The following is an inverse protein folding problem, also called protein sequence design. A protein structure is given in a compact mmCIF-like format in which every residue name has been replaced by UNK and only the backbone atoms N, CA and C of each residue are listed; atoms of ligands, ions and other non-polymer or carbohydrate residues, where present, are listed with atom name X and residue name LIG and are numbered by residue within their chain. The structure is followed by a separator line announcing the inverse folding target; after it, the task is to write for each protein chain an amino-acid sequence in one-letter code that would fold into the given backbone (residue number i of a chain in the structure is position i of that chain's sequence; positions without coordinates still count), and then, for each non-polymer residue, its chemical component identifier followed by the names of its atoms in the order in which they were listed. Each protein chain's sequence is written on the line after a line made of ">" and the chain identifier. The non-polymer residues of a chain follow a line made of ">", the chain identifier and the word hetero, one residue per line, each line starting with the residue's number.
data_IF_457612110293
#
_entry.id   IF_457612110293
#
_cell.length_a   1.000
_cell.length_b   1.000
_cell.length_c   1.000
_cell.angle_alpha   90.00
_cell.angle_beta   90.00
_cell.angle_gamma   90.00
#
_symmetry.space_group_name_H-M   'P 1'
#
loop_
_entity.id
_entity.type
_entity.pdbx_description
1 polymer ?
#
# COMPACT_ATOMS: atom_id res chain seq x y z
N UNK A 1 16.59 0.72 18.31
CA UNK A 1 15.21 1.60 16.86
C UNK A 1 14.78 0.68 17.05
N UNK A 2 13.15 0.53 16.97
CA UNK A 2 12.61 -0.42 16.15
C UNK A 2 11.99 0.27 14.83
N UNK A 3 12.55 0.34 13.93
CA UNK A 3 11.82 0.96 12.91
C UNK A 3 11.32 0.37 12.44
N UNK A 4 9.68 0.79 13.17
CA UNK A 4 8.43 0.43 12.11
C UNK A 4 8.08 1.39 10.79
N UNK A 5 8.42 0.63 9.71
CA UNK A 5 8.24 1.07 8.40
C UNK A 5 6.42 1.36 8.39
N UNK A 6 5.99 2.95 8.22
CA UNK A 6 4.61 3.18 8.09
C UNK A 6 4.18 2.60 7.04
N UNK A 7 2.02 2.84 6.72
CA UNK A 7 1.63 2.15 5.60
C UNK A 7 2.31 3.09 4.68
N UNK A 8 2.26 4.33 4.74
CA UNK A 8 2.43 5.40 3.48
C UNK A 8 3.70 5.05 3.08
N UNK A 9 5.04 4.61 3.82
CA UNK A 9 6.49 4.52 3.31
C UNK A 9 6.60 3.30 2.34
N UNK A 10 5.37 2.76 2.92
CA UNK A 10 4.98 1.20 1.74
C UNK A 10 4.39 1.74 0.82
N UNK A 11 3.80 2.36 0.39
CA UNK A 11 3.02 2.80 -0.64
C UNK A 11 3.72 3.64 -1.32
N UNK A 12 4.65 4.35 -0.80
CA UNK A 12 5.42 5.30 -1.55
C UNK A 12 6.13 4.55 -2.11
N UNK A 13 6.83 3.74 -1.54
CA UNK A 13 8.20 2.74 -2.23
C UNK A 13 7.46 2.21 -3.06
N UNK A 14 6.61 1.04 -3.17
CA UNK A 14 5.67 0.25 -3.88
C UNK A 14 5.15 1.05 -5.44
N UNK A 15 4.72 2.30 -5.31
CA UNK A 15 4.43 3.14 -6.24
C UNK A 15 5.77 4.03 -7.33
N UNK A 16 7.05 3.95 -6.43
CA UNK A 16 7.99 4.34 -6.75
C UNK A 16 8.53 2.97 -7.90
N UNK A 17 8.49 1.96 -7.22
CA UNK A 17 9.10 0.68 -7.72
C UNK A 17 8.31 -0.24 -9.00
N UNK A 18 6.99 -0.02 -9.01
CA UNK A 18 5.87 -1.02 -9.68
C UNK A 18 5.22 0.10 -10.11
N UNK A 19 4.72 1.40 -10.18
CA UNK A 19 4.06 2.40 -10.92
C UNK A 19 2.50 2.01 -9.95
N UNK A 20 1.71 2.79 -10.29
CA UNK A 20 0.08 3.02 -9.44
C UNK A 20 -0.79 1.73 -9.53
N UNK A 21 -0.42 1.32 -11.04
CA UNK A 21 -1.42 0.36 -11.39
C UNK A 21 -0.97 -1.06 -10.91
N UNK A 22 0.21 -1.26 -10.82
CA UNK A 22 0.99 -2.48 -10.28
C UNK A 22 0.96 -2.46 -8.58
N UNK A 23 0.97 -1.12 -7.95
CA UNK A 23 1.01 -1.09 -6.90
C UNK A 23 -0.64 -1.33 -6.07
N UNK A 24 -1.47 -1.15 -7.23
CA UNK A 24 -3.12 -1.42 -6.46
C UNK A 24 -3.06 -3.01 -6.59
N UNK A 25 -2.37 -3.55 -7.61
CA UNK A 25 -2.96 -5.02 -7.96
C UNK A 25 -1.75 -6.06 -7.12
N UNK A 26 -0.71 -5.61 -7.09
CA UNK A 26 0.16 -5.98 -5.47
C UNK A 26 -0.04 -6.22 -4.27
N UNK A 27 -1.05 -5.12 -3.96
CA UNK A 27 -1.26 -5.05 -2.44
C UNK A 27 -3.36 -5.73 -2.30
N UNK A 28 -3.49 -5.60 -3.38
CA UNK A 28 -5.36 -6.30 -3.70
C UNK A 28 -4.66 -7.91 -3.23
N UNK A 29 -3.83 -8.09 -4.21
CA UNK A 29 -3.86 -9.70 -4.18
C UNK A 29 -3.27 -10.03 -2.56
N UNK A 30 -1.89 -9.45 -1.90
CA UNK A 30 -1.97 -9.91 -0.60
C UNK A 30 -2.97 -9.87 0.38
N UNK A 31 -3.51 -8.41 0.00
CA UNK A 31 -5.15 -8.40 1.22
C UNK A 31 -5.92 -9.77 1.32
N UNK A 32 -6.13 -9.81 0.00
CA UNK A 32 -6.95 -11.07 -0.35
C UNK A 32 -6.48 -12.55 0.03
N UNK A 33 -5.31 -12.90 0.59
CA UNK A 33 -4.70 -13.79 0.91
C UNK A 33 -3.88 -13.76 2.40
N UNK A 34 -4.22 -12.75 3.05
CA UNK A 34 -4.11 -12.62 4.52
C UNK A 34 -5.56 -13.13 5.35
N UNK A 35 -5.12 -13.96 6.23
CA UNK A 35 -6.77 -14.07 7.34
C UNK A 35 -6.61 -13.61 8.68
N UNK A 36 -5.27 -13.42 8.58
CA UNK A 36 -5.66 -12.36 9.92
C UNK A 36 -5.79 -11.09 9.82
N UNK A 37 -6.83 -10.60 10.34
CA UNK A 37 -7.90 -9.26 10.46
C UNK A 37 -6.62 -8.21 10.60
N UNK A 38 -5.63 -7.98 11.90
CA UNK A 38 -4.45 -7.40 11.77
C UNK A 38 -3.82 -6.75 10.39
N UNK A 39 -3.14 -7.94 9.70
CA UNK A 39 -2.61 -8.12 8.46
C UNK A 39 -3.21 -7.64 7.81
N UNK A 40 -4.64 -7.75 7.35
CA UNK A 40 -5.89 -7.37 6.34
C UNK A 40 -5.39 -5.82 6.57
N UNK A 41 -5.83 -5.63 7.48
CA UNK A 41 -6.23 -3.67 8.09
C UNK A 41 -4.69 -2.92 7.38
N UNK A 42 -3.37 -3.62 7.94
CA UNK A 42 -1.99 -3.26 7.09
C UNK A 42 -2.34 -2.51 5.66
N UNK A 43 -2.37 -3.89 5.33
CA UNK A 43 -2.80 -3.79 3.66
C UNK A 43 -4.27 -2.92 3.46
N UNK A 44 -5.12 -2.84 3.78
CA UNK A 44 -5.88 -1.89 3.54
C UNK A 44 -5.56 -0.29 3.81
N UNK A 45 -4.64 -0.29 5.24
CA UNK A 45 -3.95 1.27 4.86
C UNK A 45 -3.52 1.74 3.90
N UNK A 46 -2.00 0.84 3.80
CA UNK A 46 -1.67 0.88 2.31
C UNK A 46 -1.86 0.85 1.59
N UNK A 47 -3.42 0.14 0.70
CA UNK A 47 -4.17 0.40 -0.53
C UNK A 47 -4.83 2.15 -0.50
N UNK A 48 -4.95 2.19 0.46
CA UNK A 48 -5.47 4.07 1.01
C UNK A 48 -4.52 4.96 0.37
N UNK A 49 -3.15 4.62 0.92
CA UNK A 49 -2.49 5.59 0.80
C UNK A 49 -1.75 5.36 -0.92
N UNK A 50 -1.96 4.26 -1.24
CA UNK A 50 -1.49 4.03 -2.89
C UNK A 50 -2.38 5.17 -3.77
N UNK A 51 -3.84 5.10 -3.23
CA UNK A 51 -4.81 5.58 -3.92
C UNK A 51 -4.98 7.22 -3.51
N UNK A 52 -4.23 7.77 -2.55
CA UNK A 52 -4.25 8.78 -1.87
C UNK A 52 -3.08 9.90 -2.73
N UNK A 53 -2.09 8.86 -3.02
CA UNK A 53 -0.64 9.32 -4.42
C UNK A 53 -1.26 9.13 -5.88
N UNK A 54 -1.94 8.25 -6.28
CA UNK A 54 -2.65 8.81 -7.76
C UNK A 54 -3.38 10.01 -7.73
N UNK A 55 -3.99 10.37 -6.98
CA UNK A 55 -4.99 11.41 -6.76
C UNK A 55 -3.91 12.57 -6.69
N UNK A 56 -2.81 12.61 -5.44
CA UNK A 56 -2.09 14.23 -5.90
C UNK A 56 -0.92 13.79 -7.16
N UNK A 57 -1.09 13.07 -7.58
CA UNK A 57 -0.21 13.81 -9.14
C UNK A 57 -1.32 13.97 -10.30
N UNK A 58 -2.35 13.96 -9.98
CA UNK A 58 -3.44 14.42 -11.23
C UNK A 58 -3.74 16.20 -10.64
N UNK A 59 -3.53 17.09 -9.63
CA UNK A 59 -3.34 18.28 -9.06
C UNK A 59 -2.72 19.46 -9.44
#
# INVERSE_FOLDING_TARGET
>A
MQMSVSPQEIAEHLVQELGHKQAFETFKHHASRCREDETRTIWDKIGSEINRLSMLKTG
#
